data_IF_449851063915
#
_entry.id   IF_449851063915
#
_cell.length_a   1.000
_cell.length_b   1.000
_cell.length_c   1.000
_cell.angle_alpha   90.00
_cell.angle_beta   90.00
_cell.angle_gamma   90.00
#
_symmetry.space_group_name_H-M   'P 1'
#
loop_
_entity.id
_entity.type
_entity.pdbx_description
1 polymer ?
#
# COMPACT_ATOMS: atom_id res chain seq x y z
N UNK A 1 -14.87 39.80 -67.66
CA UNK A 1 -13.62 39.27 -66.89
C UNK A 1 -13.63 39.85 -65.46
N UNK A 2 -14.43 38.97 -64.95
CA UNK A 2 -14.29 39.07 -63.38
C UNK A 2 -13.81 38.93 -62.55
N UNK A 3 -12.72 39.63 -61.65
CA UNK A 3 -11.96 39.52 -60.53
C UNK A 3 -12.17 38.82 -59.32
N UNK A 4 -12.37 37.95 -58.96
CA UNK A 4 -12.67 37.27 -57.97
C UNK A 4 -11.47 37.32 -56.28
N UNK A 5 -12.10 37.77 -55.17
CA UNK A 5 -10.95 38.37 -54.18
C UNK A 5 -10.21 36.93 -53.64
N UNK A 6 -9.00 36.78 -53.80
CA UNK A 6 -8.31 35.56 -53.63
C UNK A 6 -7.87 36.15 -51.51
N UNK A 7 -9.30 35.67 -50.59
CA UNK A 7 -9.31 35.93 -49.36
C UNK A 7 -10.24 34.47 -48.63
N UNK A 8 -9.63 33.40 -49.40
CA UNK A 8 -9.78 32.21 -48.26
C UNK A 8 -9.03 31.67 -47.24
N UNK A 9 -8.44 32.48 -46.17
CA UNK A 9 -7.99 31.82 -45.06
C UNK A 9 -8.28 30.85 -45.02
N UNK A 10 -7.19 29.68 -45.14
CA UNK A 10 -7.78 28.32 -44.53
C UNK A 10 -7.30 28.31 -43.41
N UNK A 11 -8.91 27.74 -42.59
CA UNK A 11 -9.05 27.23 -41.35
C UNK A 11 -8.38 26.66 -40.86
N UNK A 12 -7.19 27.03 -40.13
CA UNK A 12 -6.13 25.83 -39.59
C UNK A 12 -6.74 24.39 -38.89
N UNK A 13 -6.24 23.24 -39.67
CA UNK A 13 -7.00 22.07 -39.05
C UNK A 13 -6.74 22.21 -37.89
N UNK A 14 -8.40 21.59 -36.92
CA UNK A 14 -8.27 21.19 -35.75
C UNK A 14 -6.84 20.44 -35.42
N UNK A 15 -6.11 20.89 -34.03
CA UNK A 15 -5.15 20.21 -33.65
C UNK A 15 -5.67 19.10 -32.98
N UNK A 16 -5.28 17.77 -32.91
CA UNK A 16 -5.97 16.62 -32.53
C UNK A 16 -5.65 16.75 -30.91
N UNK A 17 -6.74 16.93 -30.30
CA UNK A 17 -6.59 16.52 -28.82
C UNK A 17 -5.70 15.77 -28.50
N UNK A 18 -5.29 16.10 -27.54
CA UNK A 18 -4.13 15.53 -26.47
C UNK A 18 -4.84 13.88 -26.62
N UNK A 19 -4.42 12.80 -26.48
CA UNK A 19 -4.95 11.68 -25.80
C UNK A 19 -4.34 12.05 -24.54
N UNK A 20 -5.21 11.85 -23.16
CA UNK A 20 -4.80 11.58 -22.10
C UNK A 20 -4.67 10.05 -21.42
N UNK A 21 -3.19 10.43 -20.80
CA UNK A 21 -2.66 9.21 -20.59
C UNK A 21 -2.06 8.75 -19.63
N UNK A 22 -1.65 8.00 -18.79
CA UNK A 22 -1.41 7.42 -17.36
C UNK A 22 -0.06 6.76 -16.76
N UNK A 23 0.42 7.37 -16.35
CA UNK A 23 2.33 6.18 -16.30
C UNK A 23 1.38 5.00 -15.40
N UNK A 24 1.70 3.36 -15.16
CA UNK A 24 1.95 2.71 -14.80
C UNK A 24 3.24 3.14 -13.53
N UNK A 25 3.32 2.01 -12.86
CA UNK A 25 4.01 1.12 -12.05
C UNK A 25 5.63 1.19 -12.24
N UNK A 26 5.37 0.88 -13.13
CA UNK A 26 6.81 0.50 -13.96
C UNK A 26 7.61 1.16 -15.03
N UNK A 27 6.59 2.70 -14.82
CA UNK A 27 7.25 4.18 -15.92
C UNK A 27 6.34 3.71 -17.35
N UNK A 28 5.50 2.55 -17.85
CA UNK A 28 5.12 2.71 -19.00
C UNK A 28 3.63 3.50 -19.03
N UNK A 29 4.00 3.79 -20.49
CA UNK A 29 2.71 4.76 -20.96
C UNK A 29 1.58 3.99 -21.18
N UNK A 30 0.40 4.22 -20.64
CA UNK A 30 -0.87 4.03 -21.29
C UNK A 30 -2.37 4.72 -21.18
N UNK A 31 -2.85 4.90 -22.66
CA UNK A 31 -4.27 5.74 -22.57
C UNK A 31 -4.59 5.35 -21.49
N UNK A 32 -5.69 6.67 -20.82
CA UNK A 32 -6.64 6.29 -20.01
C UNK A 32 -8.03 5.20 -20.36
N UNK A 33 -7.91 4.29 -19.83
CA UNK A 33 -9.89 3.53 -20.15
C UNK A 33 -10.45 4.10 -18.80
N UNK A 34 -12.01 4.23 -19.10
CA UNK A 34 -13.10 4.85 -18.28
C UNK A 34 -13.09 3.57 -17.43
N UNK A 35 -13.70 2.13 -17.99
CA UNK A 35 -14.05 0.99 -17.64
C UNK A 35 -13.14 0.44 -16.66
N UNK A 36 -11.41 0.64 -17.03
CA UNK A 36 -10.50 -0.15 -16.44
C UNK A 36 -10.79 0.70 -15.12
N UNK A 37 -10.91 1.73 -14.96
CA UNK A 37 -10.56 2.53 -13.39
C UNK A 37 -12.27 1.85 -12.75
N UNK A 38 -13.15 1.59 -13.29
CA UNK A 38 -14.28 1.72 -12.85
C UNK A 38 -14.54 0.33 -12.31
N UNK A 39 -14.15 -0.82 -13.30
CA UNK A 39 -13.78 -1.99 -13.23
C UNK A 39 -12.68 -2.44 -11.56
N UNK A 40 -11.76 -1.54 -11.83
CA UNK A 40 -11.09 -2.23 -10.71
C UNK A 40 -12.06 -1.51 -9.19
N UNK A 41 -12.30 -0.67 -9.36
CA UNK A 41 -13.26 -0.21 -7.95
C UNK A 41 -13.89 -0.94 -7.39
N UNK A 42 -14.56 -1.50 -8.96
CA UNK A 42 -16.35 -2.59 -8.31
C UNK A 42 -15.55 -3.81 -7.74
N UNK A 43 -13.96 -4.13 -8.15
CA UNK A 43 -13.61 -5.77 -7.88
C UNK A 43 -13.12 -5.02 -6.19
N UNK A 44 -13.05 -4.16 -5.88
CA UNK A 44 -13.15 -4.40 -4.60
C UNK A 44 -14.13 -4.16 -3.44
N UNK A 45 -15.37 -4.16 -4.03
CA UNK A 45 -16.55 -3.85 -3.59
C UNK A 45 -17.16 -5.74 -3.12
N UNK A 46 -16.35 -6.02 -2.99
CA UNK A 46 -17.29 -7.60 -2.91
C UNK A 46 -17.52 -7.62 -1.27
N UNK A 47 -18.44 -8.17 -1.21
CA UNK A 47 -19.30 -8.07 0.03
C UNK A 47 -20.07 -7.03 0.59
N UNK A 48 -19.95 -6.06 -0.73
CA UNK A 48 -20.49 -4.74 -0.30
C UNK A 48 -22.12 -4.82 -0.61
N UNK A 49 -23.00 -4.37 0.10
CA UNK A 49 -24.17 -3.74 -0.58
C UNK A 49 -24.47 -3.07 -1.42
N UNK A 50 -24.06 -2.74 -2.76
CA UNK A 50 -24.09 -2.76 -4.03
C UNK A 50 -25.48 -1.83 -4.08
N UNK A 51 -26.77 -2.20 -3.27
CA UNK A 51 -28.01 -1.24 -3.79
C UNK A 51 -27.47 0.18 -2.74
N UNK A 52 -26.77 0.54 -1.47
CA UNK A 52 -26.18 0.74 -0.73
C UNK A 52 -25.17 2.15 -0.96
N UNK A 53 -24.06 1.58 -2.18
CA UNK A 53 -23.04 2.41 -2.60
C UNK A 53 -23.04 2.20 -3.88
N UNK A 54 -22.58 2.98 -4.61
CA UNK A 54 -22.05 3.26 -6.30
C UNK A 54 -20.59 3.58 -6.58
N UNK A 55 -20.05 2.13 -6.42
CA UNK A 55 -18.64 2.38 -7.20
C UNK A 55 -18.54 3.27 -8.77
N UNK A 56 -19.36 3.70 -9.28
CA UNK A 56 -19.58 4.42 -10.50
C UNK A 56 -19.15 6.02 -10.24
N UNK A 57 -19.93 6.39 -9.06
CA UNK A 57 -19.57 7.64 -8.21
C UNK A 57 -18.44 7.98 -8.02
N UNK A 58 -17.46 7.16 -7.65
CA UNK A 58 -16.24 7.35 -7.29
C UNK A 58 -15.35 7.58 -8.35
N UNK A 59 -15.58 6.31 -9.39
CA UNK A 59 -15.56 6.26 -10.77
C UNK A 59 -15.50 7.37 -11.55
N UNK A 60 -16.49 8.15 -11.53
CA UNK A 60 -16.66 9.82 -11.81
C UNK A 60 -15.94 10.69 -11.37
N UNK A 61 -15.68 10.70 -10.01
CA UNK A 61 -15.17 11.77 -9.48
C UNK A 61 -13.97 11.96 -9.98
N UNK A 62 -13.14 10.53 -10.14
CA UNK A 62 -11.54 10.54 -10.45
C UNK A 62 -11.45 11.01 -11.45
N UNK A 63 -12.17 10.71 -12.95
CA UNK A 63 -12.04 10.78 -14.23
C UNK A 63 -12.35 12.68 -14.04
N UNK A 64 -13.37 13.13 -13.48
CA UNK A 64 -13.29 14.12 -13.47
C UNK A 64 -12.28 15.24 -13.13
N UNK A 65 -11.25 15.02 -11.96
CA UNK A 65 -10.16 15.75 -11.69
C UNK A 65 -8.64 15.10 -12.34
N UNK A 66 -8.84 14.09 -13.32
CA UNK A 66 -7.75 13.27 -14.69
C UNK A 66 -7.02 14.37 -14.85
N UNK A 67 -5.80 14.44 -15.26
CA UNK A 67 -4.89 15.81 -15.83
C UNK A 67 -3.84 14.55 -16.80
N UNK A 68 -3.24 14.62 -17.62
CA UNK A 68 -2.37 14.08 -18.28
C UNK A 68 -0.90 13.79 -17.81
N UNK A 69 -0.42 12.24 -17.74
CA UNK A 69 0.82 12.53 -17.09
C UNK A 69 0.53 11.40 -15.53
N UNK A 70 -0.62 11.96 -15.06
CA UNK A 70 -1.01 11.05 -13.83
C UNK A 70 -0.73 9.76 -13.61
N UNK A 71 0.03 9.18 -12.24
CA UNK A 71 0.63 7.93 -12.17
C UNK A 71 -0.69 7.07 -11.75
N UNK A 72 -0.69 5.81 -11.90
CA UNK A 72 -1.44 4.47 -11.19
C UNK A 72 -1.25 4.65 -9.95
N UNK A 73 -0.40 5.44 -9.85
CA UNK A 73 -0.35 5.51 -7.37
C UNK A 73 -1.38 6.64 -7.27
N UNK A 74 -0.99 7.88 -7.97
CA UNK A 74 -1.84 9.01 -8.03
C UNK A 74 -3.48 8.84 -8.38
N UNK A 75 -3.92 8.07 -8.83
CA UNK A 75 -5.19 7.55 -9.02
C UNK A 75 -5.71 6.77 -8.32
N UNK A 76 -5.19 5.51 -7.52
CA UNK A 76 -5.39 5.24 -6.58
C UNK A 76 -5.43 6.15 -5.14
N UNK A 77 -5.39 6.89 -5.13
CA UNK A 77 -4.88 7.65 -3.62
C UNK A 77 -6.57 8.93 -3.90
N UNK A 78 -6.61 8.75 -5.00
CA UNK A 78 -7.71 10.14 -5.63
C UNK A 78 -9.26 8.97 -5.45
N UNK A 79 -8.88 7.98 -5.94
CA UNK A 79 -10.12 6.99 -5.67
C UNK A 79 -10.46 6.57 -4.19
N UNK A 80 -9.59 7.07 -3.31
CA UNK A 80 -9.49 6.47 -2.01
C UNK A 80 -10.03 7.69 -1.10
N UNK A 81 -9.57 8.90 -0.97
CA UNK A 81 -10.01 9.95 -0.61
C UNK A 81 -11.00 10.08 -1.19
N UNK A 82 -11.62 10.14 -2.55
CA UNK A 82 -12.85 9.88 -2.97
C UNK A 82 -14.29 9.43 -2.02
N UNK A 83 -13.72 8.52 -2.03
CA UNK A 83 -14.36 7.38 -1.01
C UNK A 83 -14.42 7.36 0.17
N UNK A 84 -13.88 8.10 0.58
CA UNK A 84 -13.63 8.25 2.01
C UNK A 84 -14.58 9.82 2.59
N UNK A 85 -14.62 10.29 1.90
CA UNK A 85 -15.42 11.41 1.79
C UNK A 85 -16.75 11.30 1.44
N UNK A 86 -17.43 10.31 0.71
CA UNK A 86 -18.70 9.21 0.73
C UNK A 86 -18.56 8.49 2.28
N UNK A 87 -18.57 8.24 2.88
CA UNK A 87 -18.07 7.52 4.08
C UNK A 87 -19.48 7.75 5.11
N UNK A 88 -19.54 9.47 5.08
CA UNK A 88 -20.98 9.60 6.06
C UNK A 88 -22.29 9.51 5.11
N UNK A 89 -22.47 9.01 3.73
CA UNK A 89 -23.76 8.51 3.02
C UNK A 89 -23.66 6.74 3.19
N UNK A 90 -22.34 6.17 3.56
CA UNK A 90 -22.46 4.83 3.71
C UNK A 90 -21.39 4.25 4.66
N UNK A 91 -21.24 3.34 5.34
CA UNK A 91 -20.02 2.88 6.38
C UNK A 91 -18.93 1.93 5.19
N UNK A 92 -19.57 1.81 4.24
CA UNK A 92 -19.01 0.62 2.86
C UNK A 92 -17.98 1.41 2.16
N UNK A 93 -18.45 2.53 1.77
CA UNK A 93 -17.55 3.49 1.24
C UNK A 93 -16.34 4.06 2.26
N UNK A 94 -16.12 3.94 3.49
CA UNK A 94 -15.17 4.09 4.20
C UNK A 94 -14.37 2.37 3.99
N UNK A 95 -14.92 1.24 4.35
CA UNK A 95 -14.15 0.28 3.94
C UNK A 95 -13.63 0.01 2.22
N UNK A 96 -14.59 0.74 1.24
CA UNK A 96 -13.99 1.01 -0.19
C UNK A 96 -12.59 1.60 0.12
N UNK A 97 -12.70 2.45 0.80
CA UNK A 97 -11.64 3.29 0.85
C UNK A 97 -10.50 2.91 1.18
N UNK A 98 -10.66 2.31 2.36
CA UNK A 98 -9.66 1.57 3.13
C UNK A 98 -9.00 0.23 1.83
N UNK A 99 -9.77 -0.64 1.26
CA UNK A 99 -9.67 -1.85 0.28
C UNK A 99 -8.79 -1.33 -0.84
N UNK A 100 -9.47 0.23 -1.20
CA UNK A 100 -8.22 0.96 -2.65
C UNK A 100 -7.03 1.15 -2.36
N UNK A 101 -6.81 1.54 -0.81
CA UNK A 101 -5.90 1.91 -0.03
C UNK A 101 -4.38 0.82 -0.02
N UNK A 102 -5.10 -0.46 0.64
CA UNK A 102 -4.38 -1.63 0.59
C UNK A 102 -3.78 -2.23 -0.45
N UNK A 103 -4.80 -2.24 -1.84
CA UNK A 103 -4.47 -2.46 -2.96
C UNK A 103 -3.50 -1.97 -3.69
N UNK A 104 -3.09 -0.73 -3.46
CA UNK A 104 -2.58 0.43 -3.71
C UNK A 104 -1.05 0.00 -3.40
N UNK A 105 -0.91 -0.28 -1.47
CA UNK A 105 0.10 -0.50 -1.35
C UNK A 105 0.58 -1.62 -1.88
N UNK A 106 0.06 -3.30 -1.77
CA UNK A 106 0.03 -4.41 -2.61
C UNK A 106 0.98 -3.89 -3.39
N UNK A 107 0.58 -3.08 -4.72
CA UNK A 107 1.08 -3.12 -6.32
C UNK A 107 2.70 -2.61 -5.68
N UNK A 108 2.42 -1.40 -4.48
CA UNK A 108 3.69 -1.04 -4.27
C UNK A 108 4.85 -1.80 -3.37
N UNK A 109 4.76 -2.60 -3.09
CA UNK A 109 5.95 -3.68 -2.25
C UNK A 109 5.61 -4.81 -2.83
N UNK A 110 6.60 -5.51 -2.47
CA UNK A 110 6.68 -6.85 -2.83
C UNK A 110 6.02 -8.14 -2.28
N UNK A 111 5.46 -8.87 -2.89
CA UNK A 111 4.49 -10.08 -2.19
C UNK A 111 5.09 -10.83 -0.91
N UNK A 112 6.36 -11.37 -1.14
CA UNK A 112 7.49 -12.24 -0.35
C UNK A 112 7.95 -11.24 0.87
N UNK A 113 7.76 -12.10 2.48
CA UNK A 113 8.06 -11.38 3.54
C UNK A 113 9.55 -11.63 3.62
N UNK A 114 10.32 -12.75 3.26
CA UNK A 114 11.58 -12.62 3.21
C UNK A 114 12.11 -12.33 2.76
N UNK A 115 11.94 -11.70 0.98
CA UNK A 115 12.31 -10.60 0.16
C UNK A 115 12.59 -9.23 0.91
N UNK A 116 11.38 -8.90 1.57
CA UNK A 116 11.37 -7.40 2.02
C UNK A 116 12.47 -7.49 2.95
N UNK A 117 12.56 -8.34 4.05
CA UNK A 117 13.66 -8.62 4.97
C UNK A 117 14.61 -8.47 4.54
N UNK A 118 14.91 -9.15 3.48
CA UNK A 118 16.65 -9.21 2.93
C UNK A 118 16.50 -8.17 2.19
N UNK A 119 16.05 -7.33 0.99
CA UNK A 119 15.81 -5.94 1.23
C UNK A 119 16.18 -4.81 2.01
N UNK A 120 15.42 -4.74 3.19
CA UNK A 120 15.77 -4.02 4.35
C UNK A 120 16.75 -4.22 5.42
N UNK A 121 17.55 -5.32 4.95
CA UNK A 121 18.68 -5.63 5.55
C UNK A 121 19.81 -5.17 4.63
N UNK A 122 19.97 -5.79 3.36
CA UNK A 122 20.91 -4.76 2.50
C UNK A 122 21.17 -3.19 2.53
N UNK A 123 19.66 -3.12 2.55
CA UNK A 123 19.66 -1.03 2.17
C UNK A 123 20.33 -1.01 3.86
N UNK A 124 19.99 -1.19 4.66
CA UNK A 124 20.84 -1.27 6.16
C UNK A 124 22.80 -1.05 5.92
N UNK A 125 22.67 -1.79 5.45
CA UNK A 125 24.47 -2.15 5.36
C UNK A 125 25.00 -1.00 4.00
N UNK A 126 24.18 -0.72 2.83
CA UNK A 126 24.79 -0.27 2.06
C UNK A 126 24.58 1.77 2.81
N UNK A 127 23.91 1.73 3.07
CA UNK A 127 23.77 3.44 3.81
C UNK A 127 23.88 3.18 5.39
N UNK A 128 24.14 2.78 5.99
CA UNK A 128 24.28 2.54 7.56
C UNK A 128 22.99 3.35 8.03
N UNK A 129 23.08 4.00 8.91
CA UNK A 129 22.16 4.77 10.08
C UNK A 129 20.68 5.73 8.91
N UNK A 130 21.40 5.64 7.85
CA UNK A 130 20.02 5.92 6.84
C UNK A 130 18.59 5.63 6.49
N UNK A 131 18.97 4.06 6.95
CA UNK A 131 17.95 3.06 6.76
C UNK A 131 17.73 2.02 8.04
N UNK A 132 16.34 1.88 8.08
CA UNK A 132 15.80 0.44 9.45
C UNK A 132 16.90 -0.63 9.02
N UNK A 133 17.95 -0.99 9.65
CA UNK A 133 18.81 -1.60 9.98
C UNK A 133 18.18 -2.83 10.82
N UNK A 134 17.84 -3.91 10.27
CA UNK A 134 17.63 -5.18 10.01
C UNK A 134 18.61 -6.15 11.00
N UNK A 135 18.27 -6.60 12.09
CA UNK A 135 19.24 -7.29 12.58
C UNK A 135 19.74 -8.89 12.57
N UNK A 136 20.87 -9.07 12.34
CA UNK A 136 21.35 -10.27 11.77
C UNK A 136 21.13 -11.39 12.26
N UNK A 137 20.98 -11.55 13.61
CA UNK A 137 20.10 -12.63 13.92
C UNK A 137 19.00 -13.19 13.36
N UNK A 138 17.97 -11.85 13.66
CA UNK A 138 17.01 -11.78 13.21
C UNK A 138 17.08 -12.42 12.03
N UNK A 139 17.89 -11.81 10.66
CA UNK A 139 17.36 -11.86 9.55
C UNK A 139 18.14 -13.06 9.05
N UNK A 140 18.82 -13.92 9.49
CA UNK A 140 19.56 -14.73 9.81
C UNK A 140 18.06 -15.95 10.34
N UNK A 141 17.52 -16.06 11.06
CA UNK A 141 15.99 -16.69 11.55
C UNK A 141 15.43 -16.64 10.27
N UNK A 142 14.78 -15.36 9.98
CA UNK A 142 14.02 -15.04 8.63
C UNK A 142 14.42 -15.93 7.62
N UNK A 143 15.50 -15.92 7.21
CA UNK A 143 15.78 -16.77 6.19
C UNK A 143 16.16 -18.04 5.84
N UNK A 144 16.82 -18.57 7.42
CA UNK A 144 16.38 -19.90 7.96
C UNK A 144 14.96 -20.87 7.52
N UNK A 145 14.14 -19.99 8.05
CA UNK A 145 12.86 -20.28 7.95
C UNK A 145 11.48 -19.83 6.55
N UNK A 146 12.46 -19.24 5.91
CA UNK A 146 11.54 -18.43 4.58
C UNK A 146 10.37 -19.50 4.34
N UNK A 147 10.44 -20.65 3.51
CA UNK A 147 9.16 -20.91 3.29
C UNK A 147 8.07 -21.02 4.35
N UNK A 148 8.48 -21.37 5.52
CA UNK A 148 7.79 -21.61 6.55
C UNK A 148 6.31 -20.44 7.46
N UNK A 149 7.56 -19.50 6.95
CA UNK A 149 7.19 -17.78 7.17
C UNK A 149 6.47 -17.27 6.12
N UNK A 150 6.45 -17.22 4.98
CA UNK A 150 6.25 -17.14 3.97
C UNK A 150 4.84 -17.63 3.43
N UNK A 151 4.20 -18.89 3.82
CA UNK A 151 3.48 -19.81 3.53
C UNK A 151 2.88 -19.36 4.18
N UNK A 152 2.90 -18.85 6.17
CA UNK A 152 2.14 -18.71 7.24
C UNK A 152 1.02 -16.99 6.67
N UNK A 153 1.77 -16.72 5.81
CA UNK A 153 1.04 -15.39 5.71
C UNK A 153 -0.05 -15.15 4.91
N UNK A 154 -1.24 -14.66 5.63
CA UNK A 154 -2.43 -14.62 5.23
C UNK A 154 -2.92 -12.80 4.10
N UNK A 155 -2.35 -11.99 3.36
CA UNK A 155 -2.40 -11.15 2.96
C UNK A 155 -4.02 -10.84 2.70
N UNK A 156 -5.12 -11.46 3.19
CA UNK A 156 -6.28 -10.70 2.36
C UNK A 156 -6.64 -10.46 3.90
N UNK A 157 -6.32 -10.61 5.33
CA UNK A 157 -6.06 -9.62 6.30
C UNK A 157 -6.06 -8.33 6.24
N UNK A 158 -5.32 -8.02 5.65
CA UNK A 158 -5.28 -6.16 5.49
C UNK A 158 -6.21 -5.83 5.12
N UNK A 159 -7.13 -6.48 4.23
CA UNK A 159 -8.37 -6.03 3.61
C UNK A 159 -9.35 -5.40 4.73
N UNK A 160 -9.27 -5.96 5.50
CA UNK A 160 -10.05 -5.46 6.97
C UNK A 160 -9.71 -4.21 7.81
N UNK A 161 -8.47 -3.58 7.29
CA UNK A 161 -8.22 -2.44 7.99
C UNK A 161 -9.60 -1.28 7.68
N UNK A 162 -9.41 -0.30 8.38
CA UNK A 162 -10.30 1.15 8.27
C UNK A 162 -9.04 1.45 7.43
N UNK A 163 -9.50 3.16 6.88
CA UNK A 163 -8.99 4.04 5.92
C UNK A 163 -8.05 4.08 7.08
N UNK A 164 -8.37 5.13 7.75
CA UNK A 164 -7.53 5.55 9.09
C UNK A 164 -6.34 5.06 9.69
N UNK A 165 -6.65 3.45 9.55
CA UNK A 165 -5.79 2.69 10.42
C UNK A 165 -4.47 2.68 9.24
N UNK A 166 -4.74 2.43 8.02
CA UNK A 166 -4.00 1.99 6.36
C UNK A 166 -3.07 3.19 6.58
N UNK A 167 -3.55 4.20 6.95
CA UNK A 167 -2.74 6.13 7.05
C UNK A 167 -1.70 5.69 7.68
N UNK A 168 -2.40 5.67 9.32
CA UNK A 168 -0.67 5.84 10.49
C UNK A 168 -0.69 4.65 10.52
N UNK A 169 -0.53 3.68 9.42
CA UNK A 169 0.49 2.19 9.67
C UNK A 169 1.77 2.73 8.61
N UNK A 170 1.08 3.17 7.13
CA UNK A 170 2.12 3.66 6.30
C UNK A 170 2.79 4.98 6.69
N UNK A 171 2.10 5.75 7.64
CA UNK A 171 2.73 6.88 8.57
C UNK A 171 4.33 6.64 9.10
N UNK A 172 3.66 5.79 10.01
CA UNK A 172 4.32 5.61 11.54
C UNK A 172 4.66 4.53 11.57
N UNK A 173 4.28 3.19 10.77
CA UNK A 173 4.45 1.82 11.59
C UNK A 173 5.55 0.77 11.00
N UNK A 174 5.18 1.38 9.43
CA UNK A 174 5.46 0.57 8.54
C UNK A 174 7.15 0.86 7.49
N UNK A 175 7.61 -0.19 7.77
CA UNK A 175 9.22 0.04 7.34
C UNK A 175 9.40 0.77 6.01
N UNK A 176 10.38 1.63 5.65
CA UNK A 176 10.59 2.29 4.38
C UNK A 176 11.74 2.30 4.21
N UNK A 177 11.81 2.48 2.93
CA UNK A 177 13.69 2.36 1.90
C UNK A 177 13.43 3.72 1.14
N UNK A 178 14.19 4.83 1.18
CA UNK A 178 14.63 6.10 0.69
C UNK A 178 13.31 6.75 0.52
N UNK A 179 12.73 6.54 1.75
CA UNK A 179 11.47 7.15 2.41
C UNK A 179 9.98 6.56 1.46
N UNK A 180 9.81 5.25 0.92
CA UNK A 180 9.28 4.26 0.26
C UNK A 180 8.63 3.25 1.12
N UNK A 181 7.09 3.01 1.57
CA UNK A 181 7.26 2.12 2.17
C UNK A 181 7.13 1.07 1.08
N UNK A 182 8.22 -0.23 2.00
CA UNK A 182 8.35 -1.19 1.50
C UNK A 182 7.45 -2.78 2.67
N UNK A 183 7.09 -2.24 3.40
CA UNK A 183 6.35 -3.44 4.69
C UNK A 183 4.97 -3.52 4.22
N UNK A 184 4.47 -3.99 4.27
CA UNK A 184 2.81 -4.92 4.28
C UNK A 184 2.67 -4.60 5.86
N UNK A 185 1.35 -4.60 5.88
CA UNK A 185 0.71 -4.60 7.88
C UNK A 185 0.96 -6.48 7.95
N UNK A 186 0.90 -7.26 7.49
CA UNK A 186 0.80 -8.50 7.58
C UNK A 186 2.73 -8.84 7.63
N UNK A 187 3.46 -8.16 7.10
CA UNK A 187 4.67 -8.06 7.58
C UNK A 187 5.29 -8.01 8.49
N UNK A 188 4.65 -6.67 9.07
CA UNK A 188 5.10 -5.94 10.50
C UNK A 188 4.42 -6.89 11.70
N UNK A 189 3.53 -7.50 11.22
CA UNK A 189 2.77 -8.64 12.17
C UNK A 189 4.18 -9.89 12.32
N UNK A 190 4.29 -10.17 11.34
CA UNK A 190 4.93 -11.27 11.04
C UNK A 190 6.55 -11.51 11.80
N UNK A 191 7.46 -9.51 11.65
CA UNK A 191 8.30 -9.07 11.98
C UNK A 191 8.08 -9.05 13.20
N UNK A 192 7.24 -8.67 13.92
CA UNK A 192 7.00 -8.53 15.31
C UNK A 192 6.82 -10.36 16.14
N UNK A 193 6.17 -11.04 15.27
CA UNK A 193 6.47 -12.42 15.72
C UNK A 193 7.53 -13.34 16.20
N UNK A 194 8.29 -13.07 14.63
CA UNK A 194 9.66 -14.00 14.89
C UNK A 194 10.63 -12.62 15.99
N UNK A 195 10.82 -11.46 15.96
CA UNK A 195 11.48 -10.50 16.88
C UNK A 195 11.60 -11.25 18.22
N UNK A 196 9.98 -11.55 18.78
CA UNK A 196 9.64 -12.16 20.19
C UNK A 196 9.83 -13.64 19.94
N UNK A 197 9.77 -14.31 19.57
CA UNK A 197 10.16 -15.75 19.31
C UNK A 197 11.43 -16.53 19.07
N UNK A 198 11.93 -15.56 17.99
CA UNK A 198 12.75 -16.21 16.83
C UNK A 198 12.81 -17.51 16.75
N UNK A 199 13.42 -18.74 16.89
CA UNK A 199 13.58 -19.60 16.55
C UNK A 199 12.48 -20.92 16.79
N UNK A 200 11.62 -20.37 17.68
CA UNK A 200 10.67 -20.76 17.93
C UNK A 200 9.25 -20.56 16.75
N UNK A 201 9.10 -21.28 15.77
CA UNK A 201 8.09 -21.22 14.94
C UNK A 201 6.54 -21.27 15.07
N UNK A 202 6.41 -22.48 16.08
CA UNK A 202 5.28 -22.51 16.04
C UNK A 202 4.63 -21.11 17.12
N UNK A 203 5.57 -21.49 18.29
CA UNK A 203 5.24 -20.33 18.79
C UNK A 203 4.80 -18.31 17.87
N UNK A 204 5.76 -17.95 16.74
CA UNK A 204 5.76 -16.98 15.98
C UNK A 204 4.70 -17.24 15.05
N UNK A 205 4.08 -18.21 14.35
CA UNK A 205 2.70 -18.49 13.92
C UNK A 205 1.42 -18.02 14.58
N UNK A 206 1.50 -18.23 16.04
CA UNK A 206 0.26 -18.89 16.91
C UNK A 206 0.46 -16.73 17.31
N UNK A 207 1.57 -16.19 17.45
CA UNK A 207 1.66 -14.76 17.18
C UNK A 207 1.36 -13.92 16.47
N UNK A 208 1.49 -14.47 15.22
CA UNK A 208 1.22 -13.78 14.13
C UNK A 208 -0.22 -13.55 13.91
N UNK A 209 -0.64 -14.93 13.93
CA UNK A 209 -2.25 -15.19 14.03
C UNK A 209 -3.19 -14.49 14.96
N UNK A 210 -2.73 -14.24 16.09
CA UNK A 210 -3.41 -13.32 16.99
C UNK A 210 -3.45 -11.98 16.60
N UNK A 211 -2.27 -11.16 16.34
CA UNK A 211 -1.72 -9.72 15.85
C UNK A 211 -2.67 -9.64 14.79
N UNK A 212 -2.37 -10.45 13.28
CA UNK A 212 -3.42 -10.18 12.60
C UNK A 212 -4.69 -10.38 12.58
N UNK A 213 -5.17 -11.12 13.24
CA UNK A 213 -6.50 -10.95 13.39
C UNK A 213 -6.75 -10.14 14.79
N UNK A 214 -6.32 -9.42 14.99
CA UNK A 214 -6.34 -8.30 15.77
C UNK A 214 -6.82 -8.28 17.06
N UNK A 215 -6.81 -9.78 17.49
CA UNK A 215 -6.93 -9.87 19.73
C UNK A 215 -6.20 -9.22 20.21
N UNK A 216 -4.87 -8.84 19.90
CA UNK A 216 -4.11 -7.80 20.48
C UNK A 216 -3.56 -6.92 19.90
N UNK A 217 -2.55 -5.85 20.34
CA UNK A 217 -2.04 -5.19 19.32
C UNK A 217 -0.54 -4.39 20.52
N UNK A 218 0.68 -4.87 20.09
CA UNK A 218 1.87 -5.02 20.67
C UNK A 218 1.76 -2.92 20.58
N UNK A 219 2.60 -2.58 21.57
CA UNK A 219 2.72 -0.84 21.94
C UNK A 219 3.72 -0.08 20.62
N UNK A 220 3.32 0.62 20.17
CA UNK A 220 4.00 1.75 19.32
C UNK A 220 5.20 1.28 18.96
N UNK A 221 6.10 1.41 20.60
CA UNK A 221 7.35 0.69 20.19
C UNK A 221 7.87 0.09 19.46
N UNK A 222 7.36 -1.08 19.75
CA UNK A 222 7.70 -2.34 19.34
C UNK A 222 6.80 -2.63 18.01
N UNK A 223 5.86 -2.08 17.61
CA UNK A 223 5.73 -1.94 15.76
C UNK A 223 6.52 -1.33 15.00
N UNK A 224 6.86 -0.15 15.82
CA UNK A 224 8.19 0.52 14.99
C UNK A 224 9.76 -0.26 14.74
N UNK A 225 9.99 -0.84 16.01
CA UNK A 225 11.44 -1.29 16.23
C UNK A 225 11.69 -2.67 15.95
N UNK A 226 10.72 -3.60 16.28
CA UNK A 226 10.53 -5.00 16.50
C UNK A 226 11.43 -5.51 15.27
N UNK A 227 12.81 -6.39 15.49
CA UNK A 227 13.42 -6.60 14.56
C UNK A 227 14.71 -5.99 14.03
N UNK A 228 14.79 -4.74 13.90
CA UNK A 228 15.87 -4.15 13.89
C UNK A 228 17.01 -4.00 14.79
N UNK A 229 18.31 -3.51 14.44
CA UNK A 229 19.51 -3.92 15.19
C UNK A 229 19.19 -2.86 16.57
N UNK A 230 19.13 -1.63 16.59
CA UNK A 230 18.85 -0.64 17.59
C UNK A 230 17.58 -1.09 18.48
N UNK A 231 16.85 -1.79 17.31
CA UNK A 231 15.39 -2.29 18.75
C UNK A 231 15.15 -3.46 19.41
N UNK A 232 16.82 -3.61 20.19
CA UNK A 232 16.65 -4.34 21.68
C UNK A 232 15.33 -4.44 22.08
N UNK A 233 14.07 -5.15 22.19
CA UNK A 233 13.45 -5.29 23.20
C UNK A 233 13.87 -4.55 24.37
N UNK A 234 13.42 -3.11 24.97
CA UNK A 234 13.78 -2.93 26.15
C UNK A 234 12.84 -3.91 27.13
N UNK A 235 13.39 -5.12 27.50
CA UNK A 235 13.48 -5.59 28.75
C UNK A 235 13.02 -4.57 29.80
N UNK A 236 12.02 -4.14 30.34
CA UNK A 236 11.24 -3.23 31.87
C UNK A 236 13.11 -3.36 32.07
N UNK A 237 13.85 -2.45 32.23
CA UNK A 237 14.56 -1.86 33.20
C UNK A 237 14.01 -2.12 35.10
N UNK A 238 13.73 -3.14 35.37
CA UNK A 238 13.98 -3.35 36.84
C UNK A 238 14.94 -4.05 37.52
N UNK A 239 16.02 -2.68 37.22
CA UNK A 239 16.89 -2.65 37.94
C UNK A 239 16.73 -1.50 38.80
N UNK A 240 15.37 -1.82 39.79
CA UNK A 240 15.10 -0.68 41.12
C UNK A 240 16.33 -2.32 41.89
N UNK A 241 16.60 -0.47 42.97
CA UNK A 241 17.47 -1.06 44.26
C UNK A 241 16.44 -1.83 45.01
#
# INVERSE_FOLDING_TARGET
>A
MVFLPSNYKAVSAPQPKSKIFVFKRDGRKEPVMFDKITSRIQKLCYGFDLEAIDPALVALKVINNLYCGVTTVELDNMAAEHAISLSHEHKDYGMLAARIEVSNLHKQTKKTFSEVIEDLYKAGIETGDKHPKIDETFYQVVKKNEDILNSAIIYDRDFSYSFAAMKILQKDFLLKINGKVVERPQHMHMRIAVAIHRENMNAVIETYNLLSEKFYMHSPITMSMAGLAKGQLLSDYSSGQ
#
